data_IF_108343099254
#
_entry.id   IF_108343099254
#
_cell.length_a   1.000
_cell.length_b   1.000
_cell.length_c   1.000
_cell.angle_alpha   90.00
_cell.angle_beta   90.00
_cell.angle_gamma   90.00
#
_symmetry.space_group_name_H-M   'P 1'
#
loop_
_entity.id
_entity.type
_entity.pdbx_description
1 polymer ?
#
# COMPACT_ATOMS: atom_id res chain seq x y z
N UNK A 1 32.08 -9.99 49.32
CA UNK A 1 31.08 -10.22 48.01
C UNK A 1 29.98 -9.39 48.81
N UNK A 2 29.76 -7.64 47.72
CA UNK A 2 28.45 -7.50 47.63
C UNK A 2 27.98 -7.11 46.55
N UNK A 3 27.14 -7.32 46.23
CA UNK A 3 26.75 -6.95 44.67
C UNK A 3 26.88 -6.10 43.72
N UNK A 4 27.19 -6.36 42.47
CA UNK A 4 27.10 -5.14 41.44
C UNK A 4 26.04 -5.59 40.28
N UNK A 5 25.01 -6.66 40.35
CA UNK A 5 24.64 -6.61 38.79
C UNK A 5 24.29 -5.10 37.69
N UNK A 6 25.27 -4.82 37.25
CA UNK A 6 25.01 -3.35 36.29
C UNK A 6 24.89 -4.23 35.08
N UNK A 7 23.61 -4.35 34.83
CA UNK A 7 22.77 -5.15 33.55
C UNK A 7 23.19 -3.50 32.38
N UNK A 8 23.67 -3.68 31.93
CA UNK A 8 24.15 -2.79 30.32
C UNK A 8 22.49 -2.81 29.93
N UNK A 9 21.78 -1.79 29.87
CA UNK A 9 20.85 -1.39 29.36
C UNK A 9 20.78 -0.96 27.61
N UNK A 10 19.68 -1.33 27.34
CA UNK A 10 19.12 -0.19 25.85
C UNK A 10 20.45 -0.94 24.57
N UNK A 11 19.92 -1.96 24.17
CA UNK A 11 19.54 -1.61 22.49
C UNK A 11 18.23 -2.13 22.89
N UNK A 12 17.14 -0.88 22.34
CA UNK A 12 15.96 -0.82 22.05
C UNK A 12 15.91 -1.08 20.57
N UNK A 13 15.97 -2.49 20.74
CA UNK A 13 15.53 -3.14 19.20
C UNK A 13 13.84 -2.93 19.50
N UNK A 14 13.80 -1.54 19.00
CA UNK A 14 12.46 -0.97 18.70
C UNK A 14 11.59 -2.24 17.77
N UNK A 15 10.45 -3.11 18.09
CA UNK A 15 9.98 -3.19 17.43
C UNK A 15 9.24 -2.93 16.34
N UNK A 16 9.42 -2.44 15.13
CA UNK A 16 8.84 -1.97 14.19
C UNK A 16 7.27 -2.09 14.27
N UNK A 17 6.84 -0.71 14.84
CA UNK A 17 5.19 -0.64 14.57
C UNK A 17 4.51 -2.08 14.48
N UNK A 18 3.97 -2.06 15.84
CA UNK A 18 2.86 -3.17 15.31
C UNK A 18 1.52 -1.63 15.24
N UNK A 19 1.00 -1.94 14.05
CA UNK A 19 0.05 -1.52 13.12
C UNK A 19 -0.33 -1.93 12.26
N UNK A 20 -1.14 -2.77 12.08
CA UNK A 20 -2.33 -3.51 11.30
C UNK A 20 -2.51 -2.99 9.79
N UNK A 21 -1.40 -3.24 8.97
CA UNK A 21 -0.95 -3.16 7.99
C UNK A 21 -1.51 -4.69 7.62
N UNK A 22 -3.19 -4.60 7.04
CA UNK A 22 -2.84 -6.33 6.39
C UNK A 22 -2.04 -6.24 4.70
N UNK A 23 -1.16 -6.92 5.18
CA UNK A 23 -0.51 -7.41 4.11
C UNK A 23 -0.71 -8.68 3.69
N UNK A 24 -0.78 -8.85 2.17
CA UNK A 24 -0.82 -10.14 1.70
C UNK A 24 0.35 -10.45 1.12
N UNK A 25 1.04 -11.66 1.38
CA UNK A 25 1.93 -11.81 0.10
C UNK A 25 1.54 -12.97 -1.17
N UNK A 26 1.37 -12.21 -2.37
CA UNK A 26 0.41 -12.65 -3.78
C UNK A 26 1.91 -12.80 -4.83
N UNK A 27 1.85 -14.15 -4.89
CA UNK A 27 2.99 -15.01 -5.81
C UNK A 27 2.05 -14.57 -7.32
N UNK A 28 2.66 -13.86 -8.51
CA UNK A 28 2.14 -13.30 -9.91
C UNK A 28 3.49 -13.95 -10.30
N UNK A 29 3.29 -14.77 -11.30
CA UNK A 29 4.29 -15.12 -12.78
C UNK A 29 5.93 -15.54 -11.64
N UNK A 30 5.70 -16.55 -10.96
CA UNK A 30 7.11 -16.56 -9.88
C UNK A 30 7.72 -15.79 -9.16
N UNK A 31 7.02 -14.39 -8.93
CA UNK A 31 7.65 -13.63 -8.45
C UNK A 31 6.51 -13.37 -6.71
N UNK A 32 7.22 -13.45 -6.15
CA UNK A 32 6.64 -12.57 -4.34
C UNK A 32 5.95 -11.04 -5.07
N UNK A 33 5.17 -10.66 -4.43
CA UNK A 33 4.87 -9.35 -4.07
C UNK A 33 4.05 -9.08 -3.03
N UNK A 34 4.14 -8.00 -2.40
CA UNK A 34 3.64 -7.55 -0.97
C UNK A 34 2.56 -6.42 -1.07
N UNK A 35 1.61 -7.02 -0.87
CA UNK A 35 0.26 -6.10 -1.10
C UNK A 35 0.08 -5.27 0.03
N UNK A 36 -0.28 -4.33 -0.32
CA UNK A 36 -0.45 -3.36 1.20
C UNK A 36 -1.54 -2.34 0.50
N UNK A 37 -2.48 -1.94 1.60
CA UNK A 37 -3.42 -0.90 1.57
C UNK A 37 -2.54 0.15 1.39
N UNK A 38 -2.96 1.14 0.69
CA UNK A 38 -2.27 2.78 0.63
C UNK A 38 -3.27 3.98 0.75
N UNK A 39 -4.25 3.31 0.65
CA UNK A 39 -5.53 4.31 0.75
C UNK A 39 -6.74 3.65 0.74
N UNK A 40 -7.63 4.43 1.46
CA UNK A 40 -9.26 3.98 1.88
C UNK A 40 -10.09 5.06 1.37
N UNK A 41 -11.34 4.86 0.92
CA UNK A 41 -12.17 5.89 0.58
C UNK A 41 -13.58 4.87 0.80
N UNK A 42 -14.21 6.13 1.40
CA UNK A 42 -15.83 5.20 2.19
C UNK A 42 -16.31 5.93 1.87
N UNK A 43 -17.37 5.86 1.18
CA UNK A 43 -19.19 6.40 0.81
C UNK A 43 -20.21 5.94 1.17
N UNK A 44 -21.62 6.73 0.83
CA UNK A 44 -22.34 5.95 1.58
C UNK A 44 -22.91 4.79 0.64
N UNK A 45 -22.48 4.80 -0.40
CA UNK A 45 -22.54 3.66 -1.36
C UNK A 45 -21.53 3.09 -1.85
N UNK A 46 -20.23 3.42 -1.58
CA UNK A 46 -19.04 2.24 -2.08
C UNK A 46 -18.21 2.50 -1.03
N UNK A 47 -17.62 1.51 -0.85
CA UNK A 47 -15.99 0.99 -0.08
C UNK A 47 -14.74 1.33 -1.44
N UNK A 48 -13.44 1.66 -1.47
CA UNK A 48 -12.73 1.69 -2.37
C UNK A 48 -11.22 1.41 -1.62
N UNK A 49 -10.32 0.56 -1.80
CA UNK A 49 -9.36 0.36 -1.29
C UNK A 49 -8.38 0.44 -2.69
N UNK A 50 -7.20 1.63 -2.21
CA UNK A 50 -5.96 2.01 -2.87
C UNK A 50 -5.06 0.62 -2.60
N UNK A 51 -4.67 -0.42 -3.16
CA UNK A 51 -3.62 -1.36 -3.06
C UNK A 51 -2.21 -0.78 -3.90
N UNK A 52 -1.45 -0.77 -2.98
CA UNK A 52 0.24 -0.95 -3.14
C UNK A 52 0.42 -2.53 -3.67
N UNK A 53 1.37 -2.66 -4.33
CA UNK A 53 2.31 -3.76 -4.68
C UNK A 53 3.96 -3.52 -5.05
N UNK A 54 4.22 -4.23 -3.87
CA UNK A 54 5.99 -3.59 -3.99
C UNK A 54 6.58 -5.03 -3.91
N UNK A 55 7.63 -5.53 -4.91
CA UNK A 55 8.42 -6.58 -5.11
C UNK A 55 9.25 -6.79 -4.02
N UNK A 56 9.48 -5.66 -3.08
CA UNK A 56 10.53 -5.65 -2.21
C UNK A 56 10.03 -5.41 -0.77
N UNK A 57 9.01 -6.02 -0.05
CA UNK A 57 8.64 -5.23 1.24
C UNK A 57 9.36 -4.07 2.20
N UNK A 58 10.78 -4.55 2.43
CA UNK A 58 11.72 -3.33 2.53
C UNK A 58 11.54 -2.35 2.34
N UNK A 59 10.90 -2.21 1.37
CA UNK A 59 11.11 -0.48 0.23
C UNK A 59 9.97 0.19 1.10
N UNK A 60 10.48 0.68 2.44
CA UNK A 60 9.20 1.90 2.47
C UNK A 60 8.60 3.12 1.98
N UNK A 61 9.28 3.13 0.54
CA UNK A 61 8.88 4.05 -0.68
C UNK A 61 7.75 3.89 -1.26
N UNK A 62 8.03 4.26 -2.15
CA UNK A 62 5.96 4.33 -3.24
C UNK A 62 6.21 3.19 -3.44
N UNK A 63 4.60 2.30 -3.71
CA UNK A 63 4.82 0.91 -4.63
C UNK A 63 5.28 1.22 -5.99
N UNK A 64 5.40 -0.47 -6.27
CA UNK A 64 6.39 -0.50 -7.59
C UNK A 64 4.74 -0.66 -8.97
N UNK A 65 3.34 -0.92 -8.10
CA UNK A 65 2.65 -0.99 -8.75
C UNK A 65 1.15 -0.22 -7.81
N UNK A 66 0.08 0.76 -8.21
CA UNK A 66 -1.03 0.39 -7.61
C UNK A 66 -2.15 0.28 -8.53
N UNK A 67 -3.28 0.09 -7.83
CA UNK A 67 -4.50 0.14 -8.07
C UNK A 67 -5.56 0.21 -7.18
N UNK A 68 -7.06 0.57 -7.61
CA UNK A 68 -8.08 1.02 -6.90
C UNK A 68 -8.95 -0.13 -7.66
N UNK A 69 -9.62 -0.35 -5.87
CA UNK A 69 -10.83 -1.79 -6.06
C UNK A 69 -11.85 -1.40 -5.53
N UNK A 70 -12.43 -1.89 -5.40
CA UNK A 70 -13.96 -1.99 -4.60
C UNK A 70 -13.67 -3.09 -3.01
N UNK A 71 -13.45 -2.44 -2.09
CA UNK A 71 -13.63 -3.59 -0.76
C UNK A 71 -13.90 -2.57 0.65
N UNK A 72 -13.99 -3.12 1.81
CA UNK A 72 -13.60 -2.31 3.00
C UNK A 72 -12.35 -2.90 3.95
N UNK A 73 -11.82 -3.95 3.60
CA UNK A 73 -10.67 -4.52 4.04
C UNK A 73 -9.55 -5.20 3.69
N UNK A 74 -8.71 -5.45 2.85
CA UNK A 74 -7.84 -6.61 2.79
C UNK A 74 -8.05 -7.63 2.72
N UNK A 75 -8.46 -8.13 3.88
CA UNK A 75 -8.82 -9.48 4.30
C UNK A 75 -9.75 -10.35 4.03
N UNK A 76 -11.13 -9.20 3.71
CA UNK A 76 -11.72 -9.71 2.80
C UNK A 76 -12.09 -9.78 0.93
N UNK A 77 -10.57 -9.68 0.78
CA UNK A 77 -10.35 -10.16 -0.54
C UNK A 77 -9.64 -11.30 -0.79
N UNK A 78 -9.70 -12.23 -1.77
CA UNK A 78 -9.72 -13.98 -2.16
C UNK A 78 -8.20 -13.46 -3.21
N UNK A 79 -7.93 -14.38 -3.23
CA UNK A 79 -6.31 -14.74 -4.08
C UNK A 79 -6.84 -14.51 -5.63
N UNK A 80 -7.92 -14.73 -6.11
CA UNK A 80 -8.64 -14.10 -7.57
C UNK A 80 -8.41 -13.00 -7.39
N UNK A 81 -8.92 -12.20 -6.53
CA UNK A 81 -9.33 -10.77 -6.71
C UNK A 81 -8.09 -9.91 -6.55
N UNK A 82 -6.88 -9.95 -5.64
CA UNK A 82 -5.80 -9.95 -5.89
C UNK A 82 -5.19 -9.84 -7.01
N UNK A 83 -5.20 -11.29 -7.67
CA UNK A 83 -4.46 -11.83 -8.70
C UNK A 83 -5.01 -10.67 -10.02
N UNK A 84 -6.58 -10.66 -9.92
CA UNK A 84 -6.99 -9.93 -10.86
C UNK A 84 -6.39 -7.92 -10.71
N UNK A 85 -6.84 -7.76 -9.30
CA UNK A 85 -6.01 -6.41 -8.87
C UNK A 85 -4.57 -6.10 -9.41
N UNK A 86 -4.08 -7.32 -9.28
CA UNK A 86 -2.34 -7.10 -9.55
C UNK A 86 -2.66 -6.67 -11.67
N UNK A 87 -3.53 -8.00 -12.15
CA UNK A 87 -3.41 -8.01 -13.16
C UNK A 87 -3.52 -6.39 -14.39
N UNK A 88 -4.71 -5.91 -13.34
CA UNK A 88 -5.39 -4.13 -13.52
C UNK A 88 -4.08 -2.88 -12.88
N UNK A 89 -3.44 -3.51 -12.28
CA UNK A 89 -2.38 -2.57 -11.32
C UNK A 89 -1.15 -2.04 -12.31
N UNK A 90 -0.81 -0.48 -11.89
CA UNK A 90 0.10 -0.31 -13.11
C UNK A 90 1.24 0.93 -12.25
N UNK A 91 2.22 0.62 -12.95
CA UNK A 91 3.02 1.64 -11.98
C UNK A 91 2.65 3.05 -11.47
N UNK A 92 3.26 3.58 -10.59
CA UNK A 92 2.79 4.64 -9.67
C UNK A 92 3.00 5.79 -11.03
N UNK A 93 2.46 7.00 -11.53
CA UNK A 93 2.65 7.62 -12.05
C UNK A 93 3.56 8.53 -11.98
N UNK A 94 5.05 7.94 -12.03
CA UNK A 94 6.35 8.79 -12.24
C UNK A 94 6.11 9.73 -13.43
N UNK A 95 5.33 10.64 -13.24
CA UNK A 95 5.28 11.77 -14.03
C UNK A 95 4.39 13.19 -13.84
N UNK A 96 4.74 14.21 -13.23
CA UNK A 96 4.18 15.78 -13.34
C UNK A 96 3.02 15.22 -14.42
N UNK A 97 1.59 15.90 -13.84
CA UNK A 97 0.62 16.64 -13.89
C UNK A 97 -0.69 16.42 -13.46
N UNK A 98 -0.17 18.02 -12.32
CA UNK A 98 -1.58 18.50 -12.04
C UNK A 98 -2.23 18.84 -13.24
N UNK A 99 -2.51 18.91 -14.33
CA UNK A 99 -3.43 19.30 -15.32
C UNK A 99 -4.59 17.98 -15.65
N UNK A 100 -4.83 17.69 -14.48
CA UNK A 100 -6.12 16.90 -14.59
C UNK A 100 -7.59 17.54 -14.42
N UNK A 101 -7.43 19.09 -13.94
CA UNK A 101 -8.12 20.11 -14.23
C UNK A 101 -7.78 21.20 -15.48
N UNK A 102 -6.80 21.13 -15.97
CA UNK A 102 -6.65 21.78 -17.46
C UNK A 102 -7.73 22.09 -18.48
N UNK A 103 -8.14 20.85 -18.60
CA UNK A 103 -9.33 20.63 -19.49
C UNK A 103 -10.65 20.54 -18.95
N UNK A 104 -10.88 20.96 -17.95
CA UNK A 104 -12.14 21.50 -17.11
C UNK A 104 -11.99 22.82 -17.88
N UNK A 105 -11.05 23.64 -17.96
CA UNK A 105 -10.96 25.41 -18.04
C UNK A 105 -11.09 26.14 -19.53
N UNK A 106 -10.98 24.75 -20.17
CA UNK A 106 -11.16 25.74 -21.55
C UNK A 106 -12.38 25.48 -22.45
N UNK A 107 -13.69 24.87 -21.98
CA UNK A 107 -14.69 24.83 -22.34
C UNK A 107 -15.40 26.08 -21.98
N UNK A 108 -15.30 27.08 -21.26
CA UNK A 108 -16.10 27.93 -20.86
C UNK A 108 -15.10 29.18 -21.17
N UNK A 109 -15.03 29.99 -22.55
CA UNK A 109 -15.24 31.15 -22.84
C UNK A 109 -15.10 31.15 -24.68
N UNK A 110 -16.06 31.61 -24.88
CA UNK A 110 -16.20 32.64 -26.24
C UNK A 110 -16.73 31.34 -27.07
#
# INVERSE_FOLDING_TARGET
>A
MPDSNDSVSENQDTPPLESDLEEVILEVDGKEWTVRVIGRSQTQTAALLMLGFWISAEDAGAPDRETLIAGRILSELNLDQLQSAYEQSRPPRTDQSRDFFSDIRKRGRN
#
